data_IF_201351785812
#
_entry.id   IF_201351785812
#
_cell.length_a   1.000
_cell.length_b   1.000
_cell.length_c   1.000
_cell.angle_alpha   90.00
_cell.angle_beta   90.00
_cell.angle_gamma   90.00
#
_symmetry.space_group_name_H-M   'P 1'
#
loop_
_entity.id
_entity.type
_entity.pdbx_description
1 polymer ?
#
# COMPACT_ATOMS: atom_id res chain seq x y z
N UNK A 1 -39.01 35.67 66.13
CA UNK A 1 -38.38 36.80 66.39
C UNK A 1 -38.85 37.51 65.33
N UNK A 2 -39.52 38.77 65.36
CA UNK A 2 -40.11 40.05 64.84
C UNK A 2 -38.92 40.28 64.03
N UNK A 3 -38.90 40.27 62.88
CA UNK A 3 -38.12 40.58 61.99
C UNK A 3 -37.71 42.22 61.77
N UNK A 4 -36.38 42.83 61.95
CA UNK A 4 -35.97 44.01 61.50
C UNK A 4 -36.19 44.31 60.21
N UNK A 5 -37.22 45.07 59.46
CA UNK A 5 -37.47 45.55 58.13
C UNK A 5 -37.19 47.27 58.60
N UNK A 6 -35.93 46.85 57.30
CA UNK A 6 -35.56 47.97 56.96
C UNK A 6 -36.77 48.99 56.29
N UNK A 7 -37.45 50.13 56.45
CA UNK A 7 -38.69 50.30 56.12
C UNK A 7 -37.55 51.48 54.85
N UNK A 8 -37.20 52.45 55.66
CA UNK A 8 -36.20 53.23 54.67
C UNK A 8 -34.96 53.76 55.80
N UNK A 9 -33.95 54.02 55.10
CA UNK A 9 -32.39 54.13 55.23
C UNK A 9 -31.88 55.34 54.53
N UNK A 10 -31.16 56.10 54.86
CA UNK A 10 -30.44 56.95 53.99
C UNK A 10 -28.97 56.76 53.61
N UNK A 11 -28.92 55.32 53.46
CA UNK A 11 -28.22 54.94 53.35
C UNK A 11 -28.12 53.71 52.37
N UNK A 12 -29.20 53.21 52.08
CA UNK A 12 -30.33 51.79 51.53
C UNK A 12 -31.63 53.07 50.49
N UNK A 13 -31.26 53.07 49.07
CA UNK A 13 -32.18 53.54 48.39
C UNK A 13 -33.59 52.00 47.94
N UNK A 14 -34.28 52.13 48.45
CA UNK A 14 -35.42 50.69 48.14
C UNK A 14 -36.04 51.54 46.99
N UNK A 15 -35.73 51.14 46.13
CA UNK A 15 -36.90 51.27 44.59
C UNK A 15 -37.40 50.26 44.61
N UNK A 16 -37.56 49.67 42.96
CA UNK A 16 -38.29 48.32 42.53
C UNK A 16 -37.32 47.29 42.68
N UNK A 17 -35.48 47.82 42.68
CA UNK A 17 -34.52 46.83 42.50
C UNK A 17 -33.41 47.42 43.79
N UNK A 18 -32.51 46.74 44.62
CA UNK A 18 -31.49 46.66 45.47
C UNK A 18 -30.41 47.95 44.83
N UNK A 19 -29.97 49.07 45.32
CA UNK A 19 -28.89 49.05 45.10
C UNK A 19 -27.95 49.72 45.85
N UNK A 20 -26.94 48.83 46.06
CA UNK A 20 -25.65 48.63 46.61
C UNK A 20 -24.77 50.05 46.79
N UNK A 21 -24.85 50.86 45.95
CA UNK A 21 -23.58 51.69 46.16
C UNK A 21 -22.31 51.36 45.94
N UNK A 22 -22.24 50.65 45.02
CA UNK A 22 -20.63 49.62 45.12
C UNK A 22 -20.34 49.23 45.99
N UNK A 23 -20.97 48.68 47.39
CA UNK A 23 -20.92 48.18 49.08
C UNK A 23 -20.63 47.26 48.58
N UNK A 24 -20.01 46.04 49.43
CA UNK A 24 -19.94 44.53 49.78
C UNK A 24 -21.31 44.37 50.53
N UNK A 25 -22.18 43.02 50.47
CA UNK A 25 -22.95 42.16 51.25
C UNK A 25 -21.92 41.86 52.19
N UNK A 26 -22.05 41.86 53.50
CA UNK A 26 -21.39 41.21 54.41
C UNK A 26 -22.55 40.18 55.24
N UNK A 27 -21.93 38.92 56.11
CA UNK A 27 -22.35 38.35 56.89
C UNK A 27 -24.13 37.75 55.62
N UNK A 28 -23.96 37.33 54.46
CA UNK A 28 -24.87 37.09 53.65
C UNK A 28 -24.80 35.10 54.58
N UNK A 29 -25.89 34.15 54.95
CA UNK A 29 -26.41 33.09 55.04
C UNK A 29 -26.12 32.35 53.93
N UNK A 30 -25.55 30.91 53.82
CA UNK A 30 -25.67 30.35 52.77
C UNK A 30 -27.28 30.30 52.18
N UNK A 31 -27.30 30.92 50.70
CA UNK A 31 -28.67 30.34 49.98
C UNK A 31 -29.20 28.93 49.53
N UNK A 32 -30.44 28.85 50.03
CA UNK A 32 -31.37 27.42 50.01
C UNK A 32 -31.94 27.31 48.86
N UNK A 33 -32.79 28.37 48.98
CA UNK A 33 -34.28 28.28 47.53
C UNK A 33 -33.35 28.88 46.85
N UNK A 34 -34.01 28.50 45.42
CA UNK A 34 -33.55 28.79 44.02
C UNK A 34 -33.59 30.15 44.04
N UNK A 35 -34.64 30.91 44.38
CA UNK A 35 -34.36 32.50 45.06
C UNK A 35 -33.73 33.53 45.71
N UNK A 36 -32.42 33.00 46.37
CA UNK A 36 -31.93 33.51 47.07
C UNK A 36 -30.60 33.63 46.75
N UNK A 37 -29.79 34.86 47.41
CA UNK A 37 -28.42 35.09 47.23
C UNK A 37 -27.49 34.16 47.57
N UNK A 38 -26.32 34.24 46.49
CA UNK A 38 -25.61 32.99 47.06
C UNK A 38 -24.59 33.82 47.78
N UNK A 39 -23.49 33.21 48.66
CA UNK A 39 -22.45 33.68 49.33
C UNK A 39 -21.18 33.52 48.77
N UNK A 40 -20.12 33.73 49.06
CA UNK A 40 -18.65 33.55 48.24
C UNK A 40 -18.30 32.11 48.34
N UNK A 41 -18.51 31.65 49.93
CA UNK A 41 -18.47 30.33 50.25
C UNK A 41 -19.06 28.90 49.02
N UNK A 42 -20.50 29.21 49.10
CA UNK A 42 -21.13 29.04 48.11
C UNK A 42 -20.79 28.64 46.33
N UNK A 43 -19.69 29.51 46.10
CA UNK A 43 -19.25 30.18 44.85
C UNK A 43 -18.21 29.33 44.79
N UNK A 44 -16.89 28.98 45.59
CA UNK A 44 -15.90 28.65 45.87
C UNK A 44 -16.18 26.94 45.86
N UNK A 45 -17.25 26.73 46.59
CA UNK A 45 -17.23 25.41 46.39
C UNK A 45 -17.71 24.64 45.70
N UNK A 46 -18.51 25.91 44.24
CA UNK A 46 -19.04 24.72 43.24
C UNK A 46 -17.73 24.81 42.31
N UNK A 47 -17.25 26.41 42.63
CA UNK A 47 -16.01 25.87 41.44
C UNK A 47 -14.73 25.09 41.71
N UNK A 48 -15.01 24.63 43.07
CA UNK A 48 -13.49 23.41 44.04
C UNK A 48 -14.20 21.92 42.97
N UNK A 49 -15.73 22.01 42.97
CA UNK A 49 -16.11 20.40 42.69
C UNK A 49 -16.02 20.34 40.85
N UNK A 50 -15.64 21.51 40.46
CA UNK A 50 -15.43 21.00 38.47
C UNK A 50 -13.93 20.77 38.86
N UNK A 51 -13.32 21.57 39.72
CA UNK A 51 -11.47 21.41 39.41
C UNK A 51 -10.89 20.42 39.90
N UNK A 52 -11.98 19.46 40.46
CA UNK A 52 -11.87 18.39 41.20
C UNK A 52 -11.37 17.19 40.46
N UNK A 53 -12.01 17.28 38.98
CA UNK A 53 -12.60 16.22 38.10
C UNK A 53 -11.74 16.32 36.73
N UNK A 54 -10.53 17.50 36.66
CA UNK A 54 -9.45 17.66 35.97
C UNK A 54 -8.48 18.04 36.50
N UNK A 55 -7.18 17.59 36.37
CA UNK A 55 -5.79 18.10 36.60
C UNK A 55 -5.17 18.44 35.81
N UNK A 56 -4.39 19.95 36.24
CA UNK A 56 -3.54 20.62 35.22
C UNK A 56 -2.56 20.20 34.29
N UNK A 57 -2.56 19.73 33.03
CA UNK A 57 -1.42 19.07 32.46
C UNK A 57 0.25 19.04 33.12
N UNK A 58 0.20 17.85 32.95
CA UNK A 58 1.99 17.44 33.81
C UNK A 58 2.92 17.30 32.42
N UNK A 59 4.38 17.53 32.73
CA UNK A 59 5.49 17.58 31.68
C UNK A 59 5.43 15.92 31.03
N UNK A 60 5.70 14.88 32.07
CA UNK A 60 6.23 14.01 31.90
C UNK A 60 5.35 12.72 32.96
N UNK A 61 6.48 11.76 33.23
CA UNK A 61 5.87 10.83 33.69
C UNK A 61 6.23 10.55 35.14
N UNK A 62 7.15 11.23 35.25
CA UNK A 62 8.16 11.48 36.25
C UNK A 62 7.34 12.56 37.29
N UNK A 63 6.42 13.64 36.57
CA UNK A 63 5.76 14.60 37.30
C UNK A 63 4.43 13.90 38.04
N UNK A 64 3.58 13.21 36.87
CA UNK A 64 2.61 12.12 36.97
C UNK A 64 2.46 11.17 38.16
N UNK A 65 3.75 11.07 38.43
CA UNK A 65 3.74 9.89 39.65
C UNK A 65 4.12 10.35 41.15
N UNK A 66 4.50 12.03 40.99
CA UNK A 66 4.54 12.77 42.16
C UNK A 66 4.02 13.24 42.96
N UNK A 67 2.78 13.35 42.21
CA UNK A 67 1.28 14.00 42.36
C UNK A 67 0.89 13.15 44.20
N UNK A 68 0.82 13.74 45.34
CA UNK A 68 0.44 12.78 46.31
C UNK A 68 -1.25 12.69 45.92
N UNK A 69 -1.59 11.33 47.16
CA UNK A 69 -3.28 11.15 47.10
C UNK A 69 -4.26 12.63 47.37
N UNK A 70 -3.41 13.30 48.00
CA UNK A 70 -4.66 14.59 48.23
C UNK A 70 -4.44 15.31 47.30
N UNK A 71 -4.13 15.23 46.28
CA UNK A 71 -4.28 16.12 44.65
C UNK A 71 -4.54 14.39 43.85
N UNK A 72 -5.25 13.39 44.23
CA UNK A 72 -6.04 12.36 43.35
C UNK A 72 -7.42 12.44 43.68
N UNK A 73 -8.28 12.13 43.34
CA UNK A 73 -9.65 12.21 43.48
C UNK A 73 -10.29 11.01 42.44
N UNK A 74 -10.73 10.03 43.14
CA UNK A 74 -11.53 9.19 41.94
C UNK A 74 -11.90 9.58 40.51
N UNK A 75 -11.83 8.97 39.19
CA UNK A 75 -12.03 9.18 38.27
C UNK A 75 -11.52 10.65 37.55
N UNK A 76 -10.16 11.13 38.40
CA UNK A 76 -10.00 12.07 37.55
C UNK A 76 -9.04 12.09 36.76
N UNK A 77 -9.09 13.14 35.83
CA UNK A 77 -8.48 13.06 34.57
C UNK A 77 -7.41 14.23 34.12
N UNK A 78 -6.04 13.62 33.70
CA UNK A 78 -5.06 14.49 33.67
C UNK A 78 -4.32 14.28 32.35
N UNK A 79 -3.78 15.34 31.34
CA UNK A 79 -2.93 15.29 30.35
C UNK A 79 -1.67 15.15 30.54
N UNK A 80 -0.71 14.39 30.49
CA UNK A 80 0.92 13.78 30.67
C UNK A 80 0.98 14.16 28.85
N UNK A 81 1.93 15.37 28.89
CA UNK A 81 2.08 15.88 27.70
C UNK A 81 3.53 14.97 26.91
N UNK A 82 4.30 13.87 27.32
CA UNK A 82 4.69 13.00 26.62
C UNK A 82 3.88 11.66 26.45
N UNK A 83 3.03 11.50 27.19
CA UNK A 83 2.72 9.88 26.79
C UNK A 83 0.79 10.13 26.42
N UNK A 84 0.05 10.70 26.76
CA UNK A 84 -1.27 10.91 26.74
C UNK A 84 -2.51 11.51 27.75
N UNK A 85 -3.81 10.99 27.20
CA UNK A 85 -4.68 11.22 28.52
C UNK A 85 -5.11 10.16 29.66
N UNK A 86 -5.06 10.23 30.47
CA UNK A 86 -5.08 9.22 31.59
C UNK A 86 -6.51 9.78 33.02
N UNK A 87 -6.70 8.78 33.21
CA UNK A 87 -7.34 8.51 34.14
C UNK A 87 -7.27 8.11 35.55
N UNK A 88 -7.59 8.70 36.88
CA UNK A 88 -6.99 8.09 38.08
C UNK A 88 -8.26 7.01 38.65
N UNK A 89 -8.02 5.76 38.37
CA UNK A 89 -8.65 5.21 39.49
C UNK A 89 -8.17 4.69 40.92
N UNK A 90 -9.30 4.92 41.76
CA UNK A 90 -8.86 5.10 42.83
C UNK A 90 -8.44 3.80 44.07
N UNK A 91 -9.31 2.37 43.24
CA UNK A 91 -9.03 1.60 44.19
C UNK A 91 -8.11 0.21 43.41
N UNK A 92 -7.89 0.46 42.39
CA UNK A 92 -7.02 -0.61 40.96
C UNK A 92 -5.38 -0.59 41.86
N UNK A 93 -5.25 -2.32 41.99
CA UNK A 93 -4.44 -2.93 42.06
C UNK A 93 -3.35 -3.24 41.34
N UNK A 94 -4.01 -2.83 39.35
CA UNK A 94 -3.32 -3.38 38.11
C UNK A 94 -1.61 -3.39 38.52
N UNK A 95 -0.77 -3.91 38.32
CA UNK A 95 0.39 -4.15 38.13
C UNK A 95 1.05 -2.49 37.39
N UNK A 96 1.74 -1.54 37.72
CA UNK A 96 2.33 -0.78 36.51
C UNK A 96 3.13 -1.08 35.90
N UNK A 97 3.30 -0.48 34.17
CA UNK A 97 3.94 -0.87 33.78
C UNK A 97 4.42 0.93 33.25
N UNK A 98 4.51 1.48 33.69
CA UNK A 98 4.63 3.42 33.56
C UNK A 98 4.39 3.64 32.10
N UNK A 99 3.53 3.01 31.29
CA UNK A 99 2.63 3.23 30.29
C UNK A 99 1.38 3.51 30.47
N UNK A 100 1.21 2.41 30.07
CA UNK A 100 -0.85 1.83 29.84
C UNK A 100 -1.17 2.09 31.16
N UNK A 101 -0.30 1.58 32.50
CA UNK A 101 -0.68 2.00 33.98
C UNK A 101 0.15 2.50 34.32
N UNK A 102 0.40 3.80 35.29
CA UNK A 102 1.23 4.13 36.28
C UNK A 102 0.31 4.08 37.73
N UNK A 103 1.60 3.52 38.38
CA UNK A 103 1.74 3.63 39.94
C UNK A 103 2.36 5.20 40.96
N UNK A 104 1.44 5.83 41.32
CA UNK A 104 1.92 6.93 42.51
C UNK A 104 3.15 6.73 43.00
N UNK A 105 4.34 7.63 43.20
CA UNK A 105 5.39 7.09 43.91
C UNK A 105 4.82 7.16 45.50
N UNK A 106 3.99 7.87 46.09
CA UNK A 106 3.61 7.65 47.33
C UNK A 106 2.19 6.59 47.27
N UNK A 107 2.48 5.45 46.42
CA UNK A 107 1.79 3.97 46.50
C UNK A 107 2.71 3.07 46.45
N UNK A 108 3.25 2.72 47.84
CA UNK A 108 4.44 2.16 48.31
C UNK A 108 4.60 0.81 47.31
N UNK A 109 3.55 -0.44 46.54
CA UNK A 109 3.75 -1.07 46.25
C UNK A 109 2.47 -1.23 45.39
N UNK A 110 2.64 -2.36 44.36
CA UNK A 110 1.70 -2.95 43.38
C UNK A 110 0.38 -3.50 44.28
N UNK A 111 0.77 -3.98 45.43
CA UNK A 111 -0.52 -4.48 46.21
C UNK A 111 -1.98 -3.55 46.53
N UNK A 112 -0.92 -2.15 47.00
CA UNK A 112 -1.62 -1.13 47.08
C UNK A 112 -2.92 -0.25 46.06
N UNK A 113 -3.96 0.09 46.55
CA UNK A 113 -4.89 0.63 45.26
C UNK A 113 -4.70 1.95 45.25
N UNK A 114 -4.84 2.57 43.51
CA UNK A 114 -4.83 4.30 43.15
C UNK A 114 -3.71 3.62 41.65
N UNK A 115 -4.27 3.93 40.47
CA UNK A 115 -3.30 4.33 39.23
C UNK A 115 -3.93 4.74 38.49
N UNK A 116 -3.15 5.64 37.37
CA UNK A 116 -3.33 6.36 36.48
C UNK A 116 -3.94 5.24 35.44
N UNK A 117 -4.78 5.54 34.62
CA UNK A 117 -4.94 4.10 33.10
C UNK A 117 -4.75 5.74 32.15
N UNK A 118 -4.21 4.79 31.30
CA UNK A 118 -4.36 5.71 30.18
C UNK A 118 -5.22 5.42 29.24
N UNK A 119 -6.10 6.52 28.85
CA UNK A 119 -7.65 6.43 28.33
C UNK A 119 -7.71 6.92 26.82
N UNK A 120 -6.18 7.63 26.17
CA UNK A 120 -5.58 8.15 25.25
C UNK A 120 -4.24 8.03 24.61
N UNK A 121 -3.35 7.98 23.87
CA UNK A 121 -2.26 8.10 23.49
C UNK A 121 -1.61 9.50 23.79
N UNK A 122 -0.55 9.95 23.68
CA UNK A 122 -0.66 11.63 23.33
C UNK A 122 -0.56 11.04 21.58
N UNK A 123 -1.57 11.82 20.56
CA UNK A 123 -1.27 11.78 19.25
C UNK A 123 -0.08 12.68 18.92
N UNK A 124 1.73 12.13 19.13
CA UNK A 124 2.30 12.75 18.60
C UNK A 124 2.94 12.13 17.67
N UNK A 125 2.44 12.53 16.42
CA UNK A 125 2.65 12.44 14.88
C UNK A 125 2.13 10.97 14.28
N UNK A 126 0.99 11.30 13.44
CA UNK A 126 0.50 9.95 12.37
C UNK A 126 1.85 9.02 11.77
N UNK A 127 3.13 10.08 12.24
CA UNK A 127 4.09 9.33 12.06
C UNK A 127 4.72 8.07 13.15
N UNK A 128 4.39 8.03 14.41
CA UNK A 128 4.42 7.03 15.45
C UNK A 128 3.22 5.94 16.02
N UNK A 129 2.51 5.77 14.97
CA UNK A 129 1.10 4.96 15.27
C UNK A 129 1.89 3.21 15.60
N UNK A 130 2.72 3.40 16.49
CA UNK A 130 3.26 2.23 17.51
C UNK A 130 2.32 0.77 16.68
N UNK A 131 3.24 0.18 15.80
CA UNK A 131 2.46 -1.15 15.15
C UNK A 131 2.14 -1.22 13.48
N UNK A 132 1.89 -0.27 12.68
CA UNK A 132 1.50 -0.43 11.56
C UNK A 132 2.76 0.15 10.95
N UNK A 133 3.92 0.40 11.21
CA UNK A 133 4.99 1.41 9.99
C UNK A 133 5.89 0.33 10.07
N UNK A 134 5.74 -0.24 8.63
CA UNK A 134 7.01 -1.22 7.88
C UNK A 134 7.74 -0.09 7.52
N UNK A 135 9.06 -0.70 6.87
CA UNK A 135 10.14 0.08 5.82
C UNK A 135 11.04 0.55 7.12
N UNK A 136 12.25 0.93 6.11
CA UNK A 136 13.19 1.68 6.96
C UNK A 136 13.31 2.66 7.85
N UNK A 137 14.29 2.97 8.28
CA UNK A 137 14.31 4.13 9.47
C UNK A 137 13.51 5.67 8.76
N UNK A 138 13.24 5.55 7.66
CA UNK A 138 12.42 7.04 7.17
C UNK A 138 11.03 6.61 6.08
N UNK A 139 10.65 5.39 5.94
CA UNK A 139 9.75 4.53 4.89
C UNK A 139 8.24 4.33 5.61
N UNK A 140 7.65 4.47 5.13
CA UNK A 140 6.08 4.74 6.08
C UNK A 140 5.73 3.60 4.67
N UNK A 141 5.63 2.37 4.96
CA UNK A 141 4.93 1.44 4.31
C UNK A 141 4.18 0.89 5.39
N UNK A 142 2.36 0.94 4.90
CA UNK A 142 1.70 0.23 5.93
C UNK A 142 1.95 -1.06 5.97
N UNK A 143 2.58 -1.70 5.26
CA UNK A 143 3.45 -2.94 4.51
C UNK A 143 4.81 -3.28 5.69
N UNK A 144 5.33 -4.07 5.98
CA UNK A 144 6.53 -4.62 6.50
C UNK A 144 7.00 -4.54 4.75
N UNK A 145 8.87 -4.31 4.68
CA UNK A 145 9.52 -4.45 4.26
C UNK A 145 9.42 -5.61 3.47
N UNK A 146 9.59 -6.73 4.42
CA UNK A 146 9.75 -7.94 3.21
C UNK A 146 8.28 -8.34 2.68
N UNK A 147 6.63 -7.20 3.00
CA UNK A 147 5.53 -7.66 1.98
C UNK A 147 5.16 -6.67 1.26
N UNK A 148 6.37 -5.48 1.37
CA UNK A 148 6.11 -4.16 -0.03
C UNK A 148 7.44 -5.19 -1.02
N UNK A 149 8.60 -6.18 -0.61
CA UNK A 149 9.51 -6.44 -1.53
C UNK A 149 8.60 -7.91 -1.96
N UNK A 150 7.99 -8.65 -1.23
CA UNK A 150 6.86 -9.66 -2.06
C UNK A 150 5.55 -8.92 -2.96
N UNK A 151 5.39 -7.95 -2.60
CA UNK A 151 4.58 -7.87 -3.45
C UNK A 151 5.27 -6.81 -4.72
N UNK A 152 6.46 -6.30 -4.68
CA UNK A 152 7.01 -5.92 -5.27
C UNK A 152 8.32 -6.51 -6.25
N UNK A 153 8.06 -7.89 -6.04
CA UNK A 153 8.90 -9.16 -6.45
C UNK A 153 8.91 -9.21 -8.00
N UNK A 154 10.12 -8.37 -8.41
CA UNK A 154 10.65 -8.33 -10.18
C UNK A 154 10.93 -9.50 -11.15
N UNK A 155 9.94 -10.04 -11.27
CA UNK A 155 10.73 -11.14 -12.06
C UNK A 155 12.10 -11.07 -12.51
N UNK A 156 12.96 -12.02 -12.64
CA UNK A 156 14.06 -12.20 -12.06
C UNK A 156 14.53 -13.45 -13.20
N UNK A 157 16.10 -13.64 -13.80
CA UNK A 157 15.98 -15.01 -14.43
C UNK A 157 15.68 -16.20 -13.63
N UNK A 158 15.81 -16.36 -12.42
CA UNK A 158 15.88 -17.11 -11.41
C UNK A 158 14.07 -17.71 -11.59
N UNK A 159 13.20 -16.53 -11.29
CA UNK A 159 11.98 -16.84 -11.17
C UNK A 159 11.26 -17.53 -12.62
N UNK A 160 11.70 -16.62 -13.32
CA UNK A 160 11.36 -16.99 -15.12
C UNK A 160 12.13 -18.62 -15.17
N UNK A 161 13.11 -18.75 -14.79
CA UNK A 161 13.95 -20.13 -15.08
C UNK A 161 12.85 -21.43 -13.82
N UNK A 162 12.62 -21.09 -13.22
CA UNK A 162 12.04 -22.42 -12.43
C UNK A 162 10.12 -22.35 -12.82
N UNK A 163 9.41 -21.21 -13.74
CA UNK A 163 8.44 -21.54 -14.41
C UNK A 163 8.39 -22.26 -15.56
N UNK A 164 9.88 -22.10 -16.36
CA UNK A 164 10.54 -22.95 -17.30
C UNK A 164 10.53 -24.37 -16.77
N UNK A 165 11.14 -24.59 -15.84
CA UNK A 165 11.58 -25.66 -15.51
C UNK A 165 10.52 -26.84 -14.89
N UNK A 166 9.88 -25.64 -14.65
CA UNK A 166 7.89 -26.78 -13.92
C UNK A 166 6.95 -26.78 -14.81
N UNK A 167 7.57 -26.24 -16.61
CA UNK A 167 6.37 -26.80 -17.99
C UNK A 167 7.06 -28.37 -18.10
N UNK A 168 5.63 -29.13 -18.15
CA UNK A 168 5.44 -30.54 -18.34
C UNK A 168 5.54 -30.91 -19.67
N UNK A 169 5.23 -30.03 -21.10
CA UNK A 169 5.33 -30.44 -22.16
C UNK A 169 6.79 -30.69 -22.87
N UNK A 170 7.20 -31.52 -23.52
CA UNK A 170 8.41 -31.43 -23.81
C UNK A 170 8.94 -31.67 -25.34
N UNK A 171 7.71 -31.07 -26.29
CA UNK A 171 7.84 -30.87 -27.20
C UNK A 171 7.21 -29.31 -27.75
N UNK A 172 7.64 -28.31 -28.29
CA UNK A 172 6.62 -27.14 -28.52
C UNK A 172 5.42 -27.51 -29.57
N UNK A 173 4.23 -26.94 -29.50
CA UNK A 173 3.40 -26.85 -30.05
C UNK A 173 3.22 -25.57 -31.27
N UNK A 174 2.22 -26.08 -31.92
CA UNK A 174 2.24 -24.69 -33.05
C UNK A 174 1.85 -23.52 -32.24
N UNK A 175 0.98 -23.07 -31.62
CA UNK A 175 0.50 -22.21 -30.62
C UNK A 175 1.35 -21.69 -29.60
N UNK A 176 2.01 -22.52 -29.31
CA UNK A 176 3.06 -22.03 -28.40
C UNK A 176 4.35 -21.07 -28.27
N UNK A 177 4.08 -19.88 -27.61
CA UNK A 177 4.61 -18.32 -27.70
C UNK A 177 5.78 -18.79 -27.20
N UNK A 178 6.75 -18.10 -28.31
CA UNK A 178 8.03 -18.15 -27.96
C UNK A 178 8.13 -16.10 -27.68
N UNK A 179 8.95 -15.47 -26.48
CA UNK A 179 9.20 -14.78 -26.28
C UNK A 179 11.43 -14.32 -26.98
N UNK A 180 10.82 -13.01 -27.72
CA UNK A 180 11.85 -12.73 -28.64
C UNK A 180 12.91 -11.14 -28.21
N UNK A 181 13.67 -10.86 -28.07
CA UNK A 181 13.86 -9.70 -27.85
C UNK A 181 14.11 -9.10 -29.28
N UNK A 182 13.35 -7.62 -28.90
CA UNK A 182 13.65 -6.98 -30.19
C UNK A 182 14.89 -5.61 -29.92
N UNK A 183 15.79 -5.21 -30.89
CA UNK A 183 16.83 -3.59 -30.28
C UNK A 183 16.17 -2.93 -29.57
N UNK A 184 16.33 -2.91 -28.32
CA UNK A 184 15.86 -1.97 -27.32
C UNK A 184 15.58 -2.54 -26.35
N UNK A 185 15.75 -3.45 -25.78
CA UNK A 185 14.94 -4.89 -24.96
C UNK A 185 13.56 -5.18 -24.96
N UNK A 186 12.94 -4.70 -25.93
CA UNK A 186 10.87 -5.20 -25.72
C UNK A 186 11.13 -6.47 -25.91
N UNK A 187 10.62 -7.29 -25.60
CA UNK A 187 9.62 -8.76 -25.94
C UNK A 187 9.02 -8.85 -26.67
N UNK A 188 9.21 -9.11 -28.32
CA UNK A 188 8.29 -9.27 -28.81
C UNK A 188 7.71 -11.01 -28.81
N UNK A 189 6.62 -11.36 -28.95
CA UNK A 189 6.03 -12.42 -28.69
C UNK A 189 5.79 -13.06 -30.54
N UNK A 190 6.21 -14.45 -30.63
CA UNK A 190 6.25 -15.26 -32.06
C UNK A 190 5.57 -16.69 -31.49
N UNK A 191 5.14 -16.95 -32.53
CA UNK A 191 4.67 -18.63 -32.65
C UNK A 191 5.66 -19.55 -32.90
N UNK A 192 5.58 -21.14 -32.16
CA UNK A 192 6.24 -21.91 -32.93
C UNK A 192 6.02 -22.33 -34.59
N UNK A 193 5.00 -21.91 -34.99
CA UNK A 193 4.73 -21.86 -36.02
C UNK A 193 5.65 -20.58 -37.17
N UNK A 194 5.68 -19.55 -36.79
CA UNK A 194 6.20 -18.43 -37.18
C UNK A 194 7.72 -19.13 -36.89
N UNK A 195 8.28 -19.80 -35.76
CA UNK A 195 9.75 -20.31 -36.16
C UNK A 195 9.96 -21.43 -37.38
N UNK A 196 8.98 -22.10 -36.93
CA UNK A 196 9.12 -22.97 -37.82
C UNK A 196 8.94 -22.64 -39.77
N UNK A 197 8.57 -21.86 -39.97
CA UNK A 197 8.07 -21.05 -41.38
C UNK A 197 9.21 -20.52 -41.97
N UNK A 198 10.09 -19.67 -40.47
CA UNK A 198 11.20 -18.90 -40.97
C UNK A 198 12.32 -19.91 -40.93
N UNK A 199 12.64 -21.05 -40.26
CA UNK A 199 13.61 -22.13 -40.36
C UNK A 199 13.68 -22.46 -42.19
N UNK A 200 12.40 -23.44 -42.40
CA UNK A 200 11.98 -23.91 -43.33
C UNK A 200 12.36 -23.07 -44.15
N UNK A 201 11.92 -21.63 -44.70
CA UNK A 201 12.28 -20.92 -45.82
C UNK A 201 13.57 -20.62 -45.67
N UNK A 202 14.53 -20.65 -44.55
CA UNK A 202 16.00 -20.34 -45.01
C UNK A 202 16.62 -21.89 -45.06
N UNK A 203 16.49 -22.75 -44.61
CA UNK A 203 16.50 -24.35 -45.35
C UNK A 203 16.51 -24.49 -46.67
N UNK A 204 15.03 -24.44 -47.36
CA UNK A 204 15.14 -24.53 -48.49
C UNK A 204 15.70 -23.63 -49.54
N UNK A 205 16.40 -22.51 -49.02
CA UNK A 205 17.32 -21.88 -49.97
C UNK A 205 18.80 -22.56 -49.98
N UNK A 206 19.14 -23.38 -48.84
CA UNK A 206 20.21 -23.15 -48.66
C UNK A 206 20.22 -25.22 -49.57
N UNK A 207 18.99 -25.99 -49.37
CA UNK A 207 18.96 -27.13 -50.09
C UNK A 207 18.69 -27.31 -51.63
N UNK A 208 17.90 -26.57 -51.92
CA UNK A 208 17.91 -25.97 -53.53
C UNK A 208 19.14 -25.51 -54.35
N UNK A 209 20.45 -24.87 -53.02
CA UNK A 209 21.70 -25.10 -54.42
C UNK A 209 22.28 -26.14 -54.20
N UNK A 210 21.80 -27.16 -52.94
CA UNK A 210 22.95 -28.16 -52.72
C UNK A 210 22.55 -29.65 -53.64
N UNK A 211 21.21 -29.33 -54.42
CA UNK A 211 20.28 -30.06 -55.38
C UNK A 211 20.84 -30.36 -56.72
N UNK A 212 22.57 -30.29 -57.05
CA UNK A 212 23.24 -30.31 -58.42
C UNK A 212 22.67 -29.29 -59.32
N UNK A 213 22.38 -27.86 -58.88
CA UNK A 213 22.51 -26.80 -59.86
C UNK A 213 23.36 -26.47 -60.82
N UNK A 214 23.17 -26.38 -62.26
CA UNK A 214 24.36 -25.72 -63.11
C UNK A 214 24.73 -24.55 -63.02
N UNK A 215 25.52 -23.82 -63.42
CA UNK A 215 25.42 -22.06 -63.54
C UNK A 215 24.77 -21.57 -64.27
N UNK A 216 23.33 -22.11 -64.86
CA UNK A 216 22.57 -21.70 -65.71
C UNK A 216 21.02 -21.65 -64.55
N UNK A 217 20.97 -22.73 -63.41
CA UNK A 217 19.63 -22.59 -63.11
C UNK A 217 19.24 -23.95 -62.81
N UNK A 218 19.77 -24.54 -64.03
CA UNK A 218 19.17 -25.82 -63.81
C UNK A 218 19.60 -26.99 -63.73
N UNK A 219 18.62 -28.61 -63.52
CA UNK A 219 19.49 -29.41 -62.61
C UNK A 219 20.48 -30.19 -63.22
N UNK A 220 21.71 -30.19 -62.66
CA UNK A 220 23.04 -30.53 -63.51
C UNK A 220 23.19 -32.44 -63.14
N UNK A 221 22.83 -33.24 -64.06
CA UNK A 221 23.96 -34.17 -63.54
C UNK A 221 23.14 -35.85 -63.29
N UNK A 222 21.48 -34.83 -63.66
CA UNK A 222 20.85 -36.36 -63.58
C UNK A 222 20.52 -36.76 -64.71
N UNK A 223 20.69 -38.24 -64.75
CA UNK A 223 20.75 -39.31 -65.99
C UNK A 223 19.18 -39.30 -65.94
N UNK A 224 18.74 -39.18 -67.26
CA UNK A 224 17.21 -38.45 -67.52
C UNK A 224 16.65 -39.27 -67.26
N UNK A 225 15.70 -39.94 -66.01
CA UNK A 225 14.95 -40.52 -65.59
C UNK A 225 13.94 -39.75 -64.84
N UNK A 226 12.93 -39.60 -65.27
CA UNK A 226 11.87 -37.89 -64.17
C UNK A 226 12.21 -36.85 -64.26
N UNK A 227 12.35 -36.35 -65.65
CA UNK A 227 11.69 -35.15 -65.45
C UNK A 227 10.11 -34.95 -65.72
N UNK A 228 9.34 -34.90 -63.92
CA UNK A 228 8.00 -34.82 -63.86
C UNK A 228 7.89 -33.03 -64.77
N UNK A 229 7.08 -33.63 -66.26
CA UNK A 229 6.52 -31.72 -66.89
C UNK A 229 5.45 -31.75 -66.13
N UNK A 230 5.33 -31.11 -64.81
CA UNK A 230 3.82 -30.82 -64.73
C UNK A 230 3.72 -29.44 -65.41
N UNK A 231 2.43 -29.49 -65.72
CA UNK A 231 1.51 -29.05 -66.34
C UNK A 231 1.91 -27.84 -66.56
N UNK A 232 1.91 -27.47 -68.47
CA UNK A 232 1.78 -26.36 -69.60
C UNK A 232 0.93 -26.69 -70.43
N UNK A 233 0.03 -26.36 -70.87
CA UNK A 233 -0.24 -27.60 -72.28
C UNK A 233 0.38 -26.74 -73.78
N UNK A 234 1.46 -27.66 -73.77
CA UNK A 234 2.27 -27.62 -74.92
C UNK A 234 2.71 -28.73 -75.12
N UNK A 235 2.48 -29.28 -76.54
CA UNK A 235 2.57 -30.57 -76.81
C UNK A 235 4.04 -30.62 -77.13
N UNK A 236 5.50 -31.14 -76.49
CA UNK A 236 6.55 -31.52 -77.05
C UNK A 236 6.86 -32.55 -77.99
N UNK A 237 7.28 -32.49 -78.91
CA UNK A 237 7.16 -32.72 -80.02
C UNK A 237 8.50 -33.68 -79.97
N UNK A 238 8.91 -35.21 -79.80
CA UNK A 238 10.28 -34.73 -79.67
C UNK A 238 10.32 -36.33 -80.90
N UNK A 239 11.07 -35.20 -81.95
CA UNK A 239 11.46 -36.20 -83.14
C UNK A 239 12.79 -36.93 -82.26
N UNK A 240 12.91 -38.21 -81.96
CA UNK A 240 13.77 -39.22 -82.39
C UNK A 240 14.36 -39.73 -83.55
N UNK A 241 15.66 -39.21 -83.72
CA UNK A 241 16.47 -39.74 -84.85
C UNK A 241 17.66 -40.72 -84.26
N UNK A 242 17.38 -42.21 -84.87
CA UNK A 242 18.30 -42.56 -84.00
C UNK A 242 19.51 -42.52 -85.07
N UNK A 243 20.39 -42.12 -84.37
CA UNK A 243 21.63 -42.05 -84.72
C UNK A 243 22.68 -42.89 -83.75
N UNK A 244 23.42 -44.05 -83.97
CA UNK A 244 24.43 -44.85 -83.32
C UNK A 244 25.88 -43.87 -83.46
N UNK A 245 26.35 -43.32 -82.22
CA UNK A 245 26.95 -42.74 -81.20
C UNK A 245 27.10 -40.94 -81.54
N UNK A 246 26.52 -40.54 -81.03
CA UNK A 246 26.87 -38.90 -80.65
C UNK A 246 25.82 -37.95 -81.15
N UNK A 247 24.91 -37.58 -80.57
CA UNK A 247 23.84 -36.95 -80.83
C UNK A 247 24.50 -35.57 -80.10
N UNK A 248 24.61 -34.44 -81.10
CA UNK A 248 24.96 -32.73 -80.91
C UNK A 248 23.42 -32.54 -81.15
N UNK A 249 22.81 -31.86 -79.98
CA UNK A 249 21.25 -30.79 -79.90
C UNK A 249 21.53 -29.99 -80.07
N UNK A 250 20.85 -29.50 -81.58
CA UNK A 250 20.63 -28.19 -82.11
C UNK A 250 19.52 -27.73 -81.59
N UNK A 251 18.74 -26.70 -80.55
CA UNK A 251 17.54 -26.15 -80.31
C UNK A 251 17.35 -25.44 -81.16
N UNK A 252 16.22 -24.81 -82.05
CA UNK A 252 15.08 -24.05 -82.82
C UNK A 252 14.11 -23.84 -82.07
N UNK A 253 13.97 -22.58 -81.22
CA UNK A 253 12.34 -21.99 -81.05
C UNK A 253 11.98 -21.13 -82.34
N UNK A 254 11.17 -21.61 -82.15
CA UNK A 254 9.84 -21.27 -83.58
C UNK A 254 9.53 -20.04 -82.66
N UNK A 255 9.76 -18.85 -83.20
CA UNK A 255 9.21 -16.98 -82.67
C UNK A 255 7.68 -17.18 -84.13
N UNK A 256 6.99 -17.61 -82.91
CA UNK A 256 5.27 -16.87 -84.21
C UNK A 256 5.24 -15.94 -84.51
N UNK A 257 5.43 -15.61 -85.59
CA UNK A 257 5.16 -14.21 -86.02
C UNK A 257 3.76 -13.69 -86.03
N UNK A 258 3.68 -13.07 -85.36
CA UNK A 258 2.09 -12.31 -85.73
C UNK A 258 2.29 -11.65 -86.86
N UNK A 259 1.56 -11.60 -87.55
CA UNK A 259 0.90 -11.53 -89.18
C UNK A 259 -0.23 -10.66 -88.96
N UNK A 260 -0.72 -9.57 -88.53
CA UNK A 260 -2.00 -8.76 -89.35
C UNK A 260 -3.58 -9.80 -89.08
#
# INVERSE_FOLDING_TARGET
MPGTFIRSSNQLYIDADLDLKSKKITNLAPGVALTDGVNLDQLNNAVLGLNNTIHAPVADLAASKAIVSAGRLDKMVMLIETLGLYRFDAESVVVSNDNTVIRPTDVATDAEAGRWFKISAAITDHNNMSSIQGGAAAEYYHLTLAQYNALHAQETATTIGALINGAGAATPNDTDVVATALTGGILQKITWTNIKAFLKTYFDTLYEKVANKDATGGYAGLTLFKINFKKCGQYVHLFFHQCQYGCTYLYFSKQRRHNC
#
